data_IF_920843086998
#
_entry.id   IF_920843086998
#
_cell.length_a   1.000
_cell.length_b   1.000
_cell.length_c   1.000
_cell.angle_alpha   90.00
_cell.angle_beta   90.00
_cell.angle_gamma   90.00
#
_symmetry.space_group_name_H-M   'P 1'
#
loop_
_entity.id
_entity.type
_entity.pdbx_description
1 polymer ?
#
# COMPACT_ATOMS: atom_id res chain seq x y z
N UNK A 1 -24.28 -3.19 6.01
CA UNK A 1 -22.98 -2.59 6.32
C UNK A 1 -22.27 -3.21 5.49
N UNK A 2 -21.72 -4.03 4.63
CA UNK A 2 -20.80 -5.09 4.20
C UNK A 2 -20.19 -3.71 2.91
N UNK A 3 -21.19 -3.22 2.00
CA UNK A 3 -21.35 -2.41 0.69
C UNK A 3 -19.97 -1.62 0.89
N UNK A 4 -20.64 -0.64 2.05
CA UNK A 4 -19.57 0.70 2.31
C UNK A 4 -18.34 0.65 2.43
N UNK A 5 -17.94 -0.60 3.67
CA UNK A 5 -16.47 -0.50 3.96
C UNK A 5 -15.90 -0.96 2.67
N UNK A 6 -16.34 -2.43 1.90
CA UNK A 6 -16.17 -3.07 0.43
C UNK A 6 -15.75 -1.43 -0.53
N UNK A 7 -16.49 -0.38 -0.84
CA UNK A 7 -16.22 0.71 -1.44
C UNK A 7 -15.03 1.52 -0.71
N UNK A 8 -14.83 1.53 0.20
CA UNK A 8 -13.75 2.36 0.87
C UNK A 8 -12.79 1.66 0.08
N UNK A 9 -12.47 0.34 0.96
CA UNK A 9 -11.13 -0.35 0.18
C UNK A 9 -10.75 0.10 -1.33
N UNK A 10 -12.02 -0.47 -1.92
CA UNK A 10 -11.45 0.15 -3.32
C UNK A 10 -10.80 1.43 -3.77
N UNK A 11 -11.72 2.42 -3.25
CA UNK A 11 -11.25 3.71 -3.36
C UNK A 11 -9.50 3.85 -2.55
N UNK A 12 -9.41 2.94 -1.80
CA UNK A 12 -8.12 3.23 -1.01
C UNK A 12 -7.38 2.41 -2.15
N UNK A 13 -7.48 1.22 -2.76
CA UNK A 13 -6.76 0.86 -3.66
C UNK A 13 -6.45 1.63 -4.97
N UNK A 14 -7.31 2.23 -5.36
CA UNK A 14 -7.05 3.31 -6.67
C UNK A 14 -6.35 4.47 -6.14
N UNK A 15 -6.57 5.03 -5.24
CA UNK A 15 -5.86 5.89 -4.67
C UNK A 15 -4.23 5.51 -4.67
N UNK A 16 -3.98 4.68 -3.97
CA UNK A 16 -3.04 4.08 -3.64
C UNK A 16 -2.22 3.87 -4.74
N UNK A 17 -2.91 3.04 -5.83
CA UNK A 17 -1.95 3.02 -7.14
C UNK A 17 -2.12 4.43 -8.21
N UNK A 18 -2.87 5.63 -7.62
CA UNK A 18 -2.31 6.70 -8.72
C UNK A 18 -1.03 7.41 -8.09
N UNK A 19 -0.90 6.78 -6.55
CA UNK A 19 0.32 7.90 -6.30
C UNK A 19 1.36 6.64 -6.43
N UNK A 20 1.32 5.76 -6.05
CA UNK A 20 2.49 4.92 -6.82
C UNK A 20 2.99 4.97 -8.17
N UNK A 21 1.88 5.71 -9.32
CA UNK A 21 2.14 5.59 -10.82
C UNK A 21 2.67 6.87 -10.82
N UNK A 22 2.22 8.14 -9.89
CA UNK A 22 2.63 9.02 -9.52
C UNK A 22 4.06 9.48 -8.93
N UNK A 23 4.81 8.76 -8.01
CA UNK A 23 5.71 8.43 -7.65
C UNK A 23 7.24 8.16 -8.77
N UNK A 24 6.58 6.93 -9.22
CA UNK A 24 7.37 6.28 -10.46
C UNK A 24 7.33 7.22 -11.43
N UNK A 25 6.59 8.14 -11.78
CA UNK A 25 6.28 9.05 -12.82
C UNK A 25 7.49 10.59 -12.28
N UNK A 26 7.47 10.45 -11.42
CA UNK A 26 8.46 11.91 -10.59
C UNK A 26 9.65 11.06 -10.87
N UNK A 27 9.92 9.79 -10.27
CA UNK A 27 11.22 9.30 -10.51
C UNK A 27 11.83 9.23 -11.67
N UNK A 28 11.02 8.40 -12.94
CA UNK A 28 11.34 8.59 -13.89
C UNK A 28 11.78 10.14 -14.91
N UNK A 29 10.94 10.78 -14.10
CA UNK A 29 11.05 12.86 -14.97
C UNK A 29 12.10 13.20 -14.22
N UNK A 30 12.34 13.04 -13.14
CA UNK A 30 13.78 13.61 -12.86
C UNK A 30 14.97 12.98 -12.70
N UNK A 31 15.19 11.51 -13.65
CA UNK A 31 16.36 10.95 -13.99
C UNK A 31 16.42 11.63 -15.64
N UNK A 32 14.88 11.55 -16.43
CA UNK A 32 15.10 12.95 -17.75
C UNK A 32 15.43 13.91 -17.39
N UNK A 33 15.08 14.43 -16.45
CA UNK A 33 15.16 16.11 -16.29
C UNK A 33 17.09 15.90 -16.36
N UNK A 34 18.14 14.88 -15.09
CA UNK A 34 19.11 15.10 -14.66
C UNK A 34 19.96 14.86 -16.42
N UNK A 35 19.45 14.12 -17.19
CA UNK A 35 20.04 13.32 -18.60
C UNK A 35 19.95 14.92 -19.31
N UNK A 36 18.32 15.39 -19.49
CA UNK A 36 18.17 16.45 -20.66
C UNK A 36 18.95 17.92 -20.56
N UNK A 37 18.80 18.39 -19.31
CA UNK A 37 18.86 19.70 -18.10
C UNK A 37 20.03 20.03 -17.13
N UNK A 38 21.10 19.35 -18.29
CA UNK A 38 22.08 19.43 -17.35
C UNK A 38 23.34 20.79 -16.75
N UNK A 39 22.67 21.74 -16.65
CA UNK A 39 23.04 23.38 -17.40
C UNK A 39 24.07 23.72 -15.99
N UNK A 40 23.74 23.05 -15.14
CA UNK A 40 24.32 23.21 -13.47
C UNK A 40 24.43 21.99 -12.67
N UNK A 41 25.43 22.20 -11.93
CA UNK A 41 25.65 20.96 -10.19
C UNK A 41 24.15 21.13 -9.80
N UNK A 42 23.97 21.87 -9.63
CA UNK A 42 23.13 22.38 -8.74
C UNK A 42 21.52 21.53 -9.16
N UNK A 43 21.34 21.88 -10.73
CA UNK A 43 20.30 21.59 -10.73
C UNK A 43 20.10 19.85 -10.89
N UNK A 44 21.39 18.98 -10.77
CA UNK A 44 21.79 17.57 -11.45
C UNK A 44 21.35 16.92 -9.72
N UNK A 45 21.74 17.76 -8.94
CA UNK A 45 21.87 17.46 -7.94
C UNK A 45 20.39 17.75 -7.12
N UNK A 46 19.55 18.60 -7.63
CA UNK A 46 18.17 18.66 -7.05
C UNK A 46 17.23 17.27 -7.78
N UNK A 47 17.95 17.09 -8.80
CA UNK A 47 16.97 16.54 -9.91
C UNK A 47 17.38 14.76 -9.01
N UNK A 48 18.78 14.98 -8.68
CA UNK A 48 19.41 13.27 -7.74
C UNK A 48 18.29 13.19 -6.63
N UNK A 49 18.10 13.93 -5.80
CA UNK A 49 17.65 14.29 -4.52
C UNK A 49 15.92 14.02 -4.63
N UNK A 50 15.44 14.30 -5.85
CA UNK A 50 14.19 14.39 -6.61
C UNK A 50 13.58 12.57 -6.77
N UNK A 51 14.48 11.96 -7.57
CA UNK A 51 14.84 10.71 -7.58
C UNK A 51 14.55 10.41 -6.44
N UNK A 52 15.57 10.06 -5.57
CA UNK A 52 16.06 9.74 -4.01
C UNK A 52 14.85 9.46 -2.87
N UNK A 53 14.04 10.67 -3.10
CA UNK A 53 13.12 11.05 -2.37
C UNK A 53 11.31 10.17 -3.33
N UNK A 54 11.37 10.50 -4.68
CA UNK A 54 10.34 9.71 -4.95
C UNK A 54 10.27 8.27 -4.66
N UNK A 55 11.67 7.39 -4.82
CA UNK A 55 11.79 6.17 -4.54
C UNK A 55 11.27 5.90 -2.80
N UNK A 56 11.93 6.72 -2.15
CA UNK A 56 11.65 6.57 -0.57
C UNK A 56 9.98 7.17 -0.51
N UNK A 57 8.97 7.18 -1.73
CA UNK A 57 7.74 7.91 -1.23
C UNK A 57 6.95 6.74 -1.75
N UNK A 58 7.19 5.59 -2.75
CA UNK A 58 6.94 4.72 -3.12
C UNK A 58 7.11 3.67 -2.18
N UNK A 59 8.27 3.44 -1.12
CA UNK A 59 8.37 2.35 -0.32
C UNK A 59 7.71 2.68 0.71
N UNK A 60 7.66 4.05 1.22
CA UNK A 60 6.26 4.68 2.03
C UNK A 60 5.02 4.47 2.07
N UNK A 61 4.89 3.87 0.57
CA UNK A 61 3.48 4.34 0.00
C UNK A 61 2.81 2.42 0.23
N UNK A 62 3.89 1.71 -0.13
CA UNK A 62 3.96 0.29 -0.07
C UNK A 62 3.97 -0.40 1.17
N UNK A 63 4.53 0.20 2.21
CA UNK A 63 4.49 -0.15 3.59
C UNK A 63 4.64 1.22 4.40
N UNK A 64 4.31 1.63 5.40
CA UNK A 64 4.30 2.39 6.56
C UNK A 64 5.46 2.01 7.13
N UNK A 65 6.29 3.04 7.31
CA UNK A 65 7.19 2.77 8.09
C UNK A 65 7.26 3.80 9.68
N UNK A 66 6.43 3.69 11.09
CA UNK A 66 6.13 4.44 11.49
C UNK A 66 7.45 5.73 12.16
N UNK A 67 9.07 5.16 11.89
CA UNK A 67 9.99 5.99 12.60
C UNK A 67 9.68 7.36 11.23
N UNK A 68 9.28 6.98 10.01
CA UNK A 68 9.70 8.09 9.00
C UNK A 68 8.50 8.86 9.50
N UNK A 69 7.28 8.49 9.33
CA UNK A 69 6.45 9.43 9.48
C UNK A 69 6.48 10.37 11.09
N UNK A 70 6.90 9.32 11.82
CA UNK A 70 7.21 10.63 12.96
C UNK A 70 8.56 11.10 12.79
N UNK A 71 9.58 11.08 12.13
CA UNK A 71 10.23 12.14 12.10
C UNK A 71 10.39 13.42 10.89
N UNK A 72 9.98 12.13 9.50
CA UNK A 72 9.38 13.45 8.61
C UNK A 72 8.04 13.99 8.21
N UNK A 73 7.31 14.42 9.38
CA UNK A 73 6.11 14.61 9.68
C UNK A 73 5.86 16.01 9.38
N UNK A 74 6.99 16.60 8.66
CA UNK A 74 6.65 18.31 7.73
C UNK A 74 6.79 18.16 6.49
N UNK A 75 7.36 16.80 6.17
CA UNK A 75 7.52 16.61 4.67
C UNK A 75 6.21 16.17 3.98
N UNK A 76 5.93 15.29 4.54
CA UNK A 76 4.74 14.38 5.02
C UNK A 76 2.98 15.28 4.80
N UNK A 77 2.67 16.52 4.15
CA UNK A 77 1.72 16.93 4.38
C UNK A 77 0.57 16.00 3.87
N UNK A 78 -0.45 15.51 4.52
CA UNK A 78 -1.12 14.33 5.25
C UNK A 78 -0.48 13.06 5.09
N UNK A 79 0.36 13.03 6.06
CA UNK A 79 0.73 11.49 6.54
C UNK A 79 1.46 10.63 5.36
N UNK A 80 2.37 11.61 3.99
CA UNK A 80 3.23 10.93 4.04
C UNK A 80 3.24 11.48 2.71
N UNK A 81 2.60 12.07 1.59
CA UNK A 81 2.03 12.29 0.27
C UNK A 81 3.32 13.86 0.08
N UNK A 82 4.55 13.80 -0.38
CA UNK A 82 5.12 14.67 0.00
C UNK A 82 5.39 15.73 -1.72
N UNK A 83 4.20 14.93 -2.44
CA UNK A 83 4.05 15.64 -3.99
C UNK A 83 4.23 17.05 -3.95
N UNK A 84 3.95 17.63 -3.33
CA UNK A 84 4.39 19.43 -3.47
C UNK A 84 5.77 19.63 -3.48
N UNK A 85 6.83 18.88 -2.93
CA UNK A 85 8.11 18.90 -3.09
C UNK A 85 8.95 18.43 -4.30
N UNK A 86 8.04 17.89 -4.91
CA UNK A 86 8.69 16.99 -6.28
C UNK A 86 7.89 17.97 -7.31
N UNK A 87 6.87 18.98 -7.50
CA UNK A 87 6.26 19.56 -8.12
C UNK A 87 7.68 20.56 -8.31
N UNK A 88 8.12 21.32 -7.47
CA UNK A 88 9.34 22.48 -7.15
C UNK A 88 10.97 22.06 -8.31
N UNK A 89 10.82 20.67 -7.88
CA UNK A 89 11.90 20.37 -8.67
C UNK A 89 11.73 20.01 -10.29
N UNK A 90 10.39 19.54 -10.39
CA UNK A 90 9.90 19.33 -12.14
C UNK A 90 9.99 20.29 -12.80
N UNK A 91 9.23 21.08 -12.12
CA UNK A 91 8.20 22.70 -13.22
C UNK A 91 9.06 23.56 -13.41
N UNK A 92 10.56 23.47 -12.91
CA UNK A 92 11.54 24.53 -13.63
C UNK A 92 12.16 23.76 -14.64
N UNK A 93 11.75 23.05 -16.02
CA UNK A 93 11.93 22.56 -16.84
C UNK A 93 10.71 22.98 -18.28
N UNK A 94 12.17 23.13 -19.65
CA UNK A 94 11.24 23.67 -21.01
C UNK A 94 10.64 22.58 -21.61
N UNK A 95 10.88 21.57 -20.93
CA UNK A 95 10.37 20.12 -22.14
C UNK A 95 8.46 20.33 -21.15
N UNK A 96 8.01 19.91 -22.37
CA UNK A 96 6.68 19.89 -22.44
C UNK A 96 6.35 18.69 -21.26
N UNK A 97 6.96 17.05 -21.54
CA UNK A 97 6.67 16.21 -20.91
C UNK A 97 7.01 16.36 -19.30
N UNK A 98 8.26 17.14 -19.02
CA UNK A 98 8.73 17.12 -17.01
C UNK A 98 7.37 18.15 -16.93
N UNK A 99 7.28 18.99 -17.62
CA UNK A 99 6.19 20.19 -17.33
C UNK A 99 4.82 19.57 -16.45
N UNK A 100 4.40 18.60 -17.73
CA UNK A 100 3.01 17.80 -17.55
C UNK A 100 3.49 16.97 -16.51
N UNK A 101 4.44 16.95 -16.08
CA UNK A 101 4.48 15.50 -14.69
C UNK A 101 4.34 16.36 -13.45
N UNK A 102 5.31 17.90 -13.77
CA UNK A 102 4.80 18.69 -12.50
C UNK A 102 3.28 19.11 -12.15
N UNK A 103 2.95 19.65 -12.82
CA UNK A 103 1.98 19.82 -13.05
C UNK A 103 0.64 18.70 -12.38
N UNK A 104 0.82 17.93 -12.75
CA UNK A 104 0.27 16.40 -12.28
C UNK A 104 0.27 16.40 -10.52
N UNK A 105 1.37 16.33 -10.95
CA UNK A 105 2.34 15.92 -8.81
C UNK A 105 1.55 17.45 -7.86
N UNK A 106 1.29 18.31 -9.27
CA UNK A 106 1.02 19.75 -7.96
C UNK A 106 -0.13 19.71 -7.89
N UNK A 107 -1.08 19.46 -9.08
CA UNK A 107 -2.37 19.04 -8.75
C UNK A 107 -3.38 18.02 -7.27
N UNK A 108 -2.16 16.90 -7.82
CA UNK A 108 -2.35 15.66 -6.36
C UNK A 108 -2.27 15.99 -5.63
N UNK A 109 -1.02 16.93 -5.01
CA UNK A 109 -0.28 17.43 -4.00
C UNK A 109 -1.11 18.72 -3.20
N UNK A 110 -1.73 19.69 -4.38
CA UNK A 110 -2.81 20.59 -3.57
C UNK A 110 -4.27 19.79 -3.51
N UNK A 111 -4.28 19.01 -3.72
CA UNK A 111 -5.93 17.84 -3.42
C UNK A 111 -5.20 17.36 -1.99
N UNK A 112 -4.23 16.52 -1.41
CA UNK A 112 -3.93 16.51 -0.53
C UNK A 112 -3.76 17.67 0.57
N UNK A 113 -3.27 18.87 -0.06
CA UNK A 113 -3.57 19.68 1.05
C UNK A 113 -5.06 20.00 1.60
N UNK A 114 -5.49 20.30 0.72
CA UNK A 114 -7.25 20.58 0.71
C UNK A 114 -7.41 19.53 1.90
N UNK A 115 -7.58 18.55 1.68
CA UNK A 115 -7.54 17.16 2.27
C UNK A 115 -7.62 17.07 3.94
N UNK A 116 -5.90 17.34 3.89
CA UNK A 116 -5.47 17.52 5.25
C UNK A 116 -6.18 18.44 6.56
N UNK A 117 -7.28 19.84 5.35
CA UNK A 117 -7.84 20.80 6.41
C UNK A 117 -9.33 20.07 6.80
N UNK A 118 -9.45 18.62 6.29
CA UNK A 118 -10.87 17.96 6.31
C UNK A 118 -10.64 17.27 7.37
N UNK A 119 -11.24 17.36 8.34
CA UNK A 119 -11.03 15.95 9.65
C UNK A 119 -11.90 14.83 9.16
N UNK A 120 -13.10 14.53 8.30
CA UNK A 120 -13.57 14.00 8.44
C UNK A 120 -12.72 12.89 7.33
N UNK A 121 -12.11 13.31 6.42
CA UNK A 121 -11.61 12.15 5.41
C UNK A 121 -10.73 10.94 6.24
N UNK A 122 -11.01 10.00 5.80
CA UNK A 122 -9.94 8.69 5.84
C UNK A 122 -8.72 8.86 5.82
N UNK A 123 -8.01 8.43 6.36
CA UNK A 123 -6.63 8.76 6.17
C UNK A 123 -6.35 7.26 5.22
N UNK A 124 -5.60 7.72 4.08
CA UNK A 124 -5.14 6.73 3.31
C UNK A 124 -4.06 5.81 3.82
N UNK A 125 -4.74 4.52 3.98
CA UNK A 125 -3.76 3.45 4.70
C UNK A 125 -3.03 3.20 3.35
N UNK A 126 -1.52 2.33 3.54
CA UNK A 126 -0.37 1.66 3.13
C UNK A 126 -1.28 0.84 1.79
N UNK A 127 -0.86 0.68 1.12
CA UNK A 127 -0.79 -0.58 -0.31
C UNK A 127 -0.92 -1.83 -0.10
N UNK A 128 0.16 -2.37 1.14
CA UNK A 128 -0.49 -3.78 1.87
C UNK A 128 -2.06 -3.91 2.59
N UNK A 129 -1.80 -2.80 3.52
CA UNK A 129 -3.24 -2.75 4.26
C UNK A 129 -4.17 -3.12 4.06
N UNK A 130 -4.62 -2.14 2.79
CA UNK A 130 -5.52 -2.56 1.51
C UNK A 130 -5.56 -3.63 1.03
N UNK A 131 -4.76 -3.88 0.20
CA UNK A 131 -4.45 -5.47 -0.53
C UNK A 131 -4.69 -6.29 0.56
N UNK A 132 -4.89 -6.57 1.59
CA UNK A 132 -4.85 -7.62 2.63
C UNK A 132 -6.46 -7.60 2.59
N UNK A 133 -6.66 -6.49 3.46
CA UNK A 133 -8.25 -6.21 3.62
C UNK A 133 -8.83 -6.88 1.99
N UNK A 134 -8.61 -6.39 1.00
CA UNK A 134 -9.52 -6.51 -0.30
C UNK A 134 -9.14 -8.18 -0.55
N UNK A 135 -8.14 -8.78 0.28
CA UNK A 135 -7.90 -10.44 -0.34
C UNK A 135 -8.98 -11.30 0.85
N UNK A 136 -8.87 -10.86 1.64
CA UNK A 136 -9.95 -11.31 2.73
C UNK A 136 -11.46 -11.18 2.24
N UNK A 137 -12.07 -9.82 1.76
CA UNK A 137 -12.92 -9.63 1.40
C UNK A 137 -13.74 -10.47 -0.14
N UNK A 138 -12.86 -11.01 -0.86
CA UNK A 138 -12.34 -11.40 -2.09
C UNK A 138 -12.87 -12.89 -1.67
N UNK A 139 -12.09 -13.62 -0.60
CA UNK A 139 -12.37 -14.93 -0.13
C UNK A 139 -14.38 -15.10 0.67
N UNK A 140 -14.59 -14.19 0.89
CA UNK A 140 -15.80 -14.19 1.63
C UNK A 140 -17.03 -14.48 0.88
N UNK A 141 -16.75 -14.17 -0.53
CA UNK A 141 -17.42 -14.63 -1.65
C UNK A 141 -17.34 -15.80 -1.98
N UNK A 142 -16.21 -16.68 -1.33
CA UNK A 142 -15.77 -17.93 -1.96
C UNK A 142 -16.18 -19.23 -1.03
N UNK A 143 -17.39 -18.39 -0.04
CA UNK A 143 -17.89 -19.62 0.91
C UNK A 143 -18.52 -20.19 -0.08
N UNK A 144 -18.32 -21.55 -0.91
CA UNK A 144 -18.90 -22.72 -1.22
C UNK A 144 -20.17 -22.82 -0.08
N UNK A 145 -21.43 -23.12 -0.97
CA UNK A 145 -22.64 -23.50 -0.18
C UNK A 145 -22.11 -24.96 0.59
N UNK A 146 -21.99 -24.70 2.01
CA UNK A 146 -21.45 -25.69 2.91
C UNK A 146 -22.79 -26.72 2.33
N UNK A 147 -22.10 -27.45 2.10
CA UNK A 147 -23.35 -28.91 1.57
C UNK A 147 -24.34 -29.10 3.07
N UNK A 148 -25.51 -28.54 2.74
CA UNK A 148 -26.87 -29.01 4.26
C UNK A 148 -26.41 -30.41 5.02
N UNK A 149 -25.99 -31.49 4.73
CA UNK A 149 -25.56 -32.48 5.51
C UNK A 149 -24.31 -32.10 6.23
N UNK A 150 -24.12 -31.35 7.12
CA UNK A 150 -23.45 -31.30 8.03
C UNK A 150 -24.02 -32.30 9.34
N UNK A 151 -24.73 -33.06 9.74
CA UNK A 151 -24.82 -34.12 10.55
C UNK A 151 -23.78 -35.18 10.09
N UNK A 152 -22.91 -35.17 8.71
CA UNK A 152 -22.33 -36.33 8.50
C UNK A 152 -20.61 -36.21 8.53
N UNK A 153 -20.49 -35.06 8.90
CA UNK A 153 -19.35 -34.36 9.06
C UNK A 153 -18.45 -34.26 9.94
N UNK A 154 -19.81 -34.08 11.23
CA UNK A 154 -19.32 -33.91 12.75
C UNK A 154 -19.11 -35.31 13.26
N UNK A 155 -19.55 -36.60 12.55
CA UNK A 155 -19.24 -37.90 13.20
C UNK A 155 -18.11 -38.21 12.97
N UNK A 156 -17.11 -37.62 11.45
CA UNK A 156 -16.07 -38.02 10.69
C UNK A 156 -15.14 -37.54 11.73
N UNK A 157 -15.10 -36.08 12.00
CA UNK A 157 -14.83 -35.32 13.43
C UNK A 157 -14.67 -36.28 14.70
N UNK A 158 -15.34 -36.50 15.08
CA UNK A 158 -14.92 -36.76 16.31
C UNK A 158 -14.65 -38.79 16.09
N UNK A 159 -15.18 -39.12 15.30
CA UNK A 159 -14.83 -40.70 15.33
C UNK A 159 -12.98 -40.38 15.17
N UNK A 160 -12.45 -39.47 14.23
CA UNK A 160 -11.18 -39.23 13.90
C UNK A 160 -10.52 -38.85 15.24
N UNK A 161 -10.71 -37.82 16.13
CA UNK A 161 -10.46 -37.84 17.66
C UNK A 161 -10.33 -38.98 18.28
N UNK A 162 -11.90 -39.43 17.86
CA UNK A 162 -12.12 -40.87 19.22
C UNK A 162 -10.28 -41.72 18.96
N UNK A 163 -10.22 -42.02 17.21
CA UNK A 163 -9.12 -43.15 16.75
C UNK A 163 -7.60 -42.55 17.06
N UNK A 164 -8.00 -41.45 17.50
CA UNK A 164 -6.56 -40.87 18.18
C UNK A 164 -6.00 -40.61 19.74
N UNK A 165 -7.33 -40.98 20.69
CA UNK A 165 -7.24 -41.49 21.84
C UNK A 165 -7.35 -43.13 22.00
N UNK A 166 -7.24 -43.65 21.24
CA UNK A 166 -6.74 -45.39 21.45
C UNK A 166 -6.02 -45.33 20.88
N UNK A 167 -4.70 -44.96 21.77
CA UNK A 167 -3.40 -45.54 21.67
C UNK A 167 -3.23 -47.19 22.38
N UNK A 168 -2.96 -48.15 21.17
CA UNK A 168 -3.34 -49.52 22.45
C UNK A 168 -2.10 -49.71 23.44
N UNK A 169 -2.49 -50.04 24.55
CA UNK A 169 -2.22 -50.60 25.95
C UNK A 169 -1.21 -52.08 25.17
N UNK A 170 -0.29 -51.49 24.99
CA UNK A 170 0.73 -52.89 24.68
C UNK A 170 0.40 -53.81 26.33
N UNK A 171 0.01 -54.61 25.79
CA UNK A 171 0.26 -55.47 27.23
C UNK A 171 1.10 -55.71 27.82
N UNK A 172 1.28 -56.20 28.76
CA UNK A 172 2.70 -56.67 29.56
C UNK A 172 3.28 -57.66 29.14
N UNK A 173 5.01 -57.85 29.11
CA UNK A 173 5.56 -59.00 29.34
C UNK A 173 6.57 -58.52 30.50
N UNK A 174 6.38 -59.45 31.55
CA UNK A 174 7.67 -59.19 32.78
C UNK A 174 7.47 -60.83 33.26
N UNK A 175 8.80 -61.40 33.88
CA UNK A 175 9.39 -62.24 32.89
C UNK A 175 9.47 -63.58 33.85
N UNK A 176 9.70 -64.37 33.55
CA UNK A 176 10.20 -65.74 33.80
C UNK A 176 11.69 -66.38 32.96
#
# INVERSE_FOLDING_TARGET
MASKTKLENIYGLVFNAINLSLYLLAAAASLMKAIVEHSSVSQVLTCVYAFILSLVLVVMESKSCDMAVYYFKFLTLYRGRAMLVIFIILGNSEHSFLLAAGILNLMFGLLYLVLSFIPQTPIPRPVYDNWQNWKEYSAEGLDLERPANDSNMMDNAARLKMSMLEKPQQSKINPV
#
